data_IF_563928222679
#
_entry.id   IF_563928222679
#
_cell.length_a   1.000
_cell.length_b   1.000
_cell.length_c   1.000
_cell.angle_alpha   90.00
_cell.angle_beta   90.00
_cell.angle_gamma   90.00
#
_symmetry.space_group_name_H-M   'P 1'
#
loop_
_entity.id
_entity.type
_entity.pdbx_description
1 polymer ?
#
# COMPACT_ATOMS: atom_id res chain seq x y z
N UNK A 1 19.24 7.79 -11.12
CA UNK A 1 18.74 8.40 -13.18
C UNK A 1 18.10 9.44 -12.74
N UNK A 2 18.62 10.56 -13.79
CA UNK A 2 18.15 11.98 -13.31
C UNK A 2 17.15 12.08 -14.89
N UNK A 3 16.44 12.69 -14.02
CA UNK A 3 14.72 12.73 -14.87
C UNK A 3 14.06 13.94 -14.67
N UNK A 4 13.41 14.42 -15.39
CA UNK A 4 12.70 15.59 -15.86
C UNK A 4 10.84 15.18 -15.96
N UNK A 5 10.09 15.31 -15.09
CA UNK A 5 8.27 14.92 -15.32
C UNK A 5 7.86 16.77 -15.70
N UNK A 6 6.83 16.56 -16.17
CA UNK A 6 5.77 17.51 -17.01
C UNK A 6 4.29 17.09 -16.90
N UNK A 7 3.93 17.92 -15.83
CA UNK A 7 2.84 17.78 -15.73
C UNK A 7 2.00 19.12 -15.83
N UNK A 8 0.50 18.68 -16.58
CA UNK A 8 -0.78 19.57 -16.49
C UNK A 8 -1.09 20.19 -14.72
N UNK A 9 -1.31 19.29 -14.05
CA UNK A 9 -1.37 19.09 -12.65
C UNK A 9 -0.42 18.43 -12.02
N UNK A 10 -0.36 18.75 -10.50
CA UNK A 10 0.39 17.85 -9.75
C UNK A 10 -0.59 18.24 -8.10
N UNK A 11 -0.29 16.89 -7.49
CA UNK A 11 -1.01 16.77 -6.19
C UNK A 11 0.23 16.77 -5.36
N UNK A 12 0.07 16.74 -4.05
CA UNK A 12 0.77 16.50 -2.87
C UNK A 12 1.17 17.91 -2.45
N UNK A 13 1.17 18.59 -2.84
CA UNK A 13 2.43 20.38 -2.34
C UNK A 13 0.81 20.58 -1.43
N UNK A 14 1.09 22.14 -0.75
CA UNK A 14 0.25 22.47 0.47
C UNK A 14 -1.30 22.66 -0.58
N UNK A 15 -1.13 22.95 -1.96
CA UNK A 15 -2.10 23.04 -2.80
C UNK A 15 -1.51 22.28 -4.22
N UNK A 16 -2.77 22.68 -5.26
CA UNK A 16 -2.56 21.74 -6.66
C UNK A 16 -1.96 22.56 -6.67
N UNK A 17 -0.90 22.26 -7.86
CA UNK A 17 0.11 23.21 -8.92
C UNK A 17 -0.30 22.53 -10.04
N UNK A 18 -0.43 23.66 -11.16
CA UNK A 18 -0.44 23.77 -12.09
C UNK A 18 0.31 23.94 -13.00
N UNK A 19 0.54 22.96 -14.53
CA UNK A 19 1.87 23.41 -15.50
C UNK A 19 3.32 22.89 -14.37
N UNK A 20 3.61 22.33 -13.81
CA UNK A 20 4.86 22.26 -13.07
C UNK A 20 5.69 21.12 -14.13
N UNK A 21 7.04 21.41 -13.76
CA UNK A 21 8.17 20.59 -14.07
C UNK A 21 8.62 20.22 -12.49
N UNK A 22 8.90 18.81 -12.73
CA UNK A 22 9.83 18.01 -11.64
C UNK A 22 11.03 17.75 -12.02
N UNK A 23 12.18 17.85 -11.27
CA UNK A 23 13.25 17.45 -11.53
C UNK A 23 13.86 16.33 -10.48
N UNK A 24 13.86 14.87 -10.78
CA UNK A 24 14.27 13.72 -10.07
C UNK A 24 15.89 13.76 -10.49
N UNK A 25 16.62 13.19 -9.26
CA UNK A 25 18.27 13.04 -9.40
C UNK A 25 18.16 12.44 -8.11
N UNK A 26 19.12 11.17 -8.37
CA UNK A 26 19.54 10.72 -6.96
C UNK A 26 18.85 9.84 -5.89
N UNK A 27 17.51 9.37 -6.59
CA UNK A 27 16.52 9.48 -6.29
C UNK A 27 15.52 10.16 -5.22
N UNK A 28 15.68 10.95 -5.42
CA UNK A 28 14.99 12.24 -4.45
C UNK A 28 14.38 13.05 -5.66
N UNK A 29 13.45 14.28 -5.18
CA UNK A 29 12.85 15.47 -5.64
C UNK A 29 13.76 16.60 -5.35
N UNK A 30 14.40 17.10 -6.51
CA UNK A 30 15.46 18.05 -6.18
C UNK A 30 14.67 19.43 -6.53
N UNK A 31 14.03 19.79 -7.44
CA UNK A 31 13.24 20.76 -7.69
C UNK A 31 11.57 20.81 -8.34
N UNK A 32 10.98 21.87 -7.92
CA UNK A 32 9.39 21.52 -8.07
C UNK A 32 9.37 23.22 -8.77
N UNK A 33 8.86 23.47 -9.85
CA UNK A 33 8.49 24.52 -10.71
C UNK A 33 7.68 24.47 -11.30
N UNK A 34 7.21 25.42 -11.77
CA UNK A 34 6.22 26.17 -13.28
C UNK A 34 6.68 27.11 -14.70
N UNK A 35 8.10 27.01 -13.75
CA UNK A 35 9.00 27.15 -15.53
C UNK A 35 9.56 26.13 -15.10
N UNK A 36 10.33 26.12 -16.87
CA UNK A 36 11.67 25.09 -17.31
C UNK A 36 12.53 25.12 -16.55
N UNK A 37 13.09 23.49 -16.77
CA UNK A 37 14.55 23.64 -15.52
C UNK A 37 15.78 23.46 -16.02
N UNK A 38 16.73 24.94 -15.73
CA UNK A 38 17.71 24.76 -15.65
C UNK A 38 18.64 23.95 -15.55
N UNK A 39 19.60 23.44 -16.13
CA UNK A 39 20.29 21.71 -15.73
C UNK A 39 19.76 20.85 -15.47
N UNK A 40 18.60 20.56 -16.31
CA UNK A 40 17.72 19.15 -16.60
C UNK A 40 18.40 18.82 -17.95
N UNK A 41 18.93 19.52 -18.99
CA UNK A 41 18.60 19.28 -20.34
C UNK A 41 19.60 18.03 -20.61
N UNK A 42 20.25 17.41 -19.76
CA UNK A 42 21.08 16.27 -20.33
C UNK A 42 20.43 15.20 -19.33
N UNK A 43 18.98 15.65 -18.62
CA UNK A 43 17.96 14.55 -18.31
C UNK A 43 17.71 12.51 -19.09
N UNK A 44 18.05 11.41 -18.21
CA UNK A 44 18.25 10.46 -19.17
C UNK A 44 16.65 9.97 -19.48
N UNK A 45 15.80 10.68 -18.73
CA UNK A 45 14.11 10.61 -19.01
C UNK A 45 13.25 11.62 -19.20
N UNK A 46 12.60 11.90 -20.13
CA UNK A 46 11.79 13.26 -20.39
C UNK A 46 10.63 12.61 -20.32
N UNK A 47 9.68 12.95 -19.73
CA UNK A 47 7.93 12.00 -19.44
C UNK A 47 7.09 13.39 -18.76
N UNK A 48 6.13 12.48 -19.45
CA UNK A 48 4.76 13.38 -18.69
C UNK A 48 4.11 14.11 -20.12
N UNK A 49 3.42 15.15 -19.73
CA UNK A 49 2.73 16.14 -20.41
C UNK A 49 1.85 16.87 -20.20
N UNK A 50 1.23 17.94 -20.36
CA UNK A 50 0.17 19.14 -20.32
C UNK A 50 -1.05 18.54 -19.97
N UNK A 51 -1.61 17.70 -20.26
CA UNK A 51 -2.28 16.68 -20.21
C UNK A 51 -2.18 15.28 -19.09
N UNK A 52 -1.18 15.44 -18.38
CA UNK A 52 -0.94 14.47 -17.24
C UNK A 52 -1.18 14.99 -16.10
N UNK A 53 -1.53 14.08 -14.84
CA UNK A 53 -1.67 14.57 -13.46
C UNK A 53 -0.27 13.55 -12.81
N UNK A 54 0.05 14.64 -12.09
CA UNK A 54 1.51 14.08 -10.93
C UNK A 54 1.00 13.78 -9.82
N UNK A 55 0.70 13.21 -9.20
CA UNK A 55 0.80 12.50 -7.45
C UNK A 55 2.17 11.66 -7.35
N UNK A 56 2.28 12.01 -5.67
CA UNK A 56 2.67 10.89 -4.91
C UNK A 56 2.33 9.54 -4.98
N UNK A 57 3.26 8.77 -4.70
CA UNK A 57 3.45 7.32 -4.55
C UNK A 57 2.20 6.94 -3.52
N UNK A 58 1.25 6.09 -3.66
CA UNK A 58 0.24 5.63 -2.94
C UNK A 58 1.23 5.00 -1.58
N UNK A 59 0.57 4.71 -0.49
CA UNK A 59 0.58 3.56 0.46
C UNK A 59 -0.73 2.83 1.01
N UNK A 60 -0.34 1.81 1.18
CA UNK A 60 -1.30 0.80 2.05
C UNK A 60 -0.68 0.22 3.41
N UNK A 61 -1.19 0.31 4.41
CA UNK A 61 -0.76 0.23 5.91
C UNK A 61 -1.06 -0.89 6.31
N UNK A 62 -1.96 -1.86 5.66
CA UNK A 62 -1.97 -3.25 5.88
C UNK A 62 -2.66 -3.72 5.11
N UNK A 63 -1.92 -4.64 4.20
CA UNK A 63 -2.84 -5.70 3.17
C UNK A 63 -1.89 -7.45 3.42
N UNK A 64 -3.17 -8.00 2.76
CA UNK A 64 -2.60 -9.45 2.44
C UNK A 64 -2.24 -9.67 1.10
N UNK A 65 -0.84 -9.92 0.55
CA UNK A 65 -0.89 -9.90 -0.61
C UNK A 65 -1.19 -11.25 -1.16
N UNK A 66 -0.68 -12.55 -0.62
CA UNK A 66 -0.52 -13.65 -1.37
C UNK A 66 -1.81 -14.33 -1.27
N UNK A 67 -2.90 -13.66 -0.84
CA UNK A 67 -4.15 -14.08 -0.76
C UNK A 67 -5.23 -13.57 -1.85
N UNK A 68 -4.46 -11.98 -2.76
CA UNK A 68 -4.67 -11.58 -3.83
C UNK A 68 -5.34 -12.96 -5.11
N UNK A 69 -5.30 -13.88 -5.60
CA UNK A 69 -5.58 -14.38 -6.27
C UNK A 69 -7.20 -15.42 -5.81
N UNK A 70 -7.44 -15.74 -4.40
CA UNK A 70 -8.02 -16.06 -3.84
C UNK A 70 -9.16 -15.16 -3.42
N UNK A 71 -9.24 -13.83 -3.47
CA UNK A 71 -9.70 -12.73 -2.77
C UNK A 71 -11.50 -12.67 -2.34
N UNK A 72 -11.55 -13.24 -3.91
CA UNK A 72 -12.96 -13.28 -4.48
C UNK A 72 -13.69 -14.71 -3.34
N UNK A 73 -13.28 -16.07 -3.99
CA UNK A 73 -13.28 -16.98 -2.98
C UNK A 73 -13.35 -16.76 -1.56
N UNK A 74 -12.39 -16.02 -0.99
CA UNK A 74 -12.90 -15.72 0.85
C UNK A 74 -13.47 -14.86 0.88
N UNK A 75 -13.89 -13.49 0.23
CA UNK A 75 -14.09 -12.62 0.11
C UNK A 75 -16.01 -13.34 0.22
N UNK A 76 -16.34 -14.28 -0.69
CA UNK A 76 -17.88 -14.93 -0.74
C UNK A 76 -18.25 -16.16 0.51
N UNK A 77 -16.91 -16.02 0.87
CA UNK A 77 -17.19 -17.40 1.84
C UNK A 77 -17.07 -18.59 1.61
N UNK A 78 -16.57 -18.93 0.11
CA UNK A 78 -16.08 -20.54 -0.72
C UNK A 78 -14.94 -20.77 -0.24
N UNK A 79 -14.38 -19.94 0.25
CA UNK A 79 -13.25 -21.11 0.58
C UNK A 79 -12.94 -19.89 2.55
N UNK A 80 -11.94 -20.88 3.30
CA UNK A 80 -11.05 -20.42 4.34
C UNK A 80 -9.66 -19.68 4.14
N UNK A 81 -9.56 -18.84 4.46
CA UNK A 81 -7.83 -18.08 4.52
C UNK A 81 -7.08 -19.13 5.17
N UNK A 82 -7.40 -19.77 6.14
CA UNK A 82 -6.46 -20.57 6.83
C UNK A 82 -6.38 -21.89 5.96
N UNK A 83 -7.16 -22.47 5.60
CA UNK A 83 -7.28 -23.85 4.81
C UNK A 83 -6.39 -23.40 3.59
N UNK A 84 -6.36 -22.41 2.69
CA UNK A 84 -5.18 -21.87 1.76
C UNK A 84 -4.03 -21.76 2.35
N UNK A 85 -4.05 -21.15 3.60
CA UNK A 85 -2.06 -20.90 4.06
C UNK A 85 -1.38 -22.19 4.81
N UNK A 86 -2.44 -23.33 5.25
CA UNK A 86 -1.88 -24.70 5.41
C UNK A 86 -1.35 -25.27 4.59
N UNK A 87 -1.46 -25.13 3.15
CA UNK A 87 -1.22 -25.85 2.19
C UNK A 87 -0.30 -25.04 1.26
N UNK A 88 -0.01 -23.82 1.40
CA UNK A 88 1.06 -22.87 0.94
C UNK A 88 2.82 -23.16 1.49
N UNK A 89 3.48 -23.44 0.54
CA UNK A 89 5.00 -23.46 0.38
C UNK A 89 5.76 -22.04 0.29
N UNK A 90 6.35 -21.64 0.45
CA UNK A 90 6.99 -20.37 0.42
C UNK A 90 7.55 -20.15 -1.09
N UNK A 91 7.52 -21.32 -1.85
CA UNK A 91 7.43 -21.22 -3.30
C UNK A 91 6.42 -20.66 -3.82
N UNK A 92 5.35 -21.49 -3.19
CA UNK A 92 3.90 -20.51 -4.01
C UNK A 92 3.85 -19.37 -3.24
N UNK A 93 4.10 -18.73 -2.22
CA UNK A 93 3.97 -17.70 -1.66
C UNK A 93 4.72 -16.60 -2.06
N UNK A 94 5.68 -16.46 -3.12
CA UNK A 94 6.45 -15.84 -3.52
C UNK A 94 5.95 -15.55 -4.87
N UNK A 95 4.92 -16.62 -5.44
CA UNK A 95 4.72 -16.11 -6.87
C UNK A 95 3.38 -15.46 -6.76
N UNK A 96 2.35 -15.86 -6.07
CA UNK A 96 1.36 -15.50 -5.51
C UNK A 96 1.37 -14.14 -5.20
N UNK A 97 2.18 -13.88 -4.22
CA UNK A 97 2.48 -12.39 -3.96
C UNK A 97 3.09 -11.39 -5.00
N UNK A 98 3.83 -11.86 -5.73
CA UNK A 98 4.01 -11.06 -7.33
C UNK A 98 2.66 -10.39 -7.79
N UNK A 99 2.12 -11.67 -7.57
CA UNK A 99 0.70 -11.30 -8.68
C UNK A 99 -0.25 -10.31 -8.03
N UNK A 100 0.01 -10.42 -6.45
CA UNK A 100 -0.81 -9.42 -5.85
C UNK A 100 0.25 -7.85 -5.74
N UNK A 101 1.04 -7.69 -6.10
CA UNK A 101 2.34 -6.62 -5.86
C UNK A 101 1.91 -6.34 -7.36
N UNK A 102 2.44 -7.08 -8.24
CA UNK A 102 2.06 -6.90 -9.62
C UNK A 102 0.64 -5.63 -9.81
N UNK A 103 -0.88 -6.18 -9.06
CA UNK A 103 -1.72 -5.36 -9.19
C UNK A 103 -1.64 -4.01 -8.51
N UNK A 104 -1.25 -4.10 -7.19
CA UNK A 104 -0.72 -2.79 -6.67
C UNK A 104 0.01 -1.92 -7.79
N UNK A 105 1.08 -2.30 -8.20
CA UNK A 105 1.80 -1.42 -8.60
C UNK A 105 1.54 -0.65 -9.77
N UNK A 106 -0.01 -1.69 -10.70
CA UNK A 106 -1.05 -0.96 -11.21
C UNK A 106 -2.14 -0.59 -10.93
N UNK A 107 -1.81 -0.26 -9.64
CA UNK A 107 -3.28 1.01 -8.95
C UNK A 107 -2.05 2.28 -8.28
N UNK A 108 -1.15 2.21 -8.92
CA UNK A 108 -0.44 3.36 -7.99
C UNK A 108 0.25 3.52 -6.76
N UNK A 109 -0.18 2.18 -6.32
CA UNK A 109 1.16 1.81 -4.66
C UNK A 109 2.39 1.76 -4.99
N UNK A 110 2.95 2.55 -4.00
CA UNK A 110 4.44 2.18 -4.55
C UNK A 110 4.97 1.77 -2.41
N UNK A 111 4.48 1.19 -1.74
CA UNK A 111 4.79 1.51 -0.41
C UNK A 111 3.76 0.64 -0.05
N UNK A 112 4.23 -0.92 0.27
CA UNK A 112 2.85 -1.87 1.03
C UNK A 112 3.17 -2.06 2.06
N UNK A 113 2.45 -2.57 3.31
CA UNK A 113 3.00 -2.92 4.49
C UNK A 113 1.71 -4.12 4.58
N UNK A 114 2.81 -5.21 4.67
CA UNK A 114 1.64 -6.23 4.41
C UNK A 114 2.05 -7.38 5.77
N UNK A 115 1.35 -8.09 6.41
CA UNK A 115 1.35 -9.37 7.53
C UNK A 115 1.38 -10.72 6.74
N UNK A 116 1.39 -11.12 5.41
CA UNK A 116 1.87 -12.73 5.31
C UNK A 116 2.53 -13.77 6.14
N UNK A 117 1.95 -14.55 5.33
CA UNK A 117 2.77 -15.99 6.17
C UNK A 117 4.32 -16.08 5.14
N UNK A 118 5.21 -16.39 6.08
CA UNK A 118 6.14 -16.35 5.35
C UNK A 118 7.02 -14.76 4.62
N UNK A 119 6.98 -14.18 5.31
CA UNK A 119 7.47 -12.61 5.23
C UNK A 119 8.56 -12.01 4.08
N UNK A 120 9.69 -13.22 3.93
CA UNK A 120 10.60 -13.20 3.37
C UNK A 120 10.55 -13.27 2.09
N UNK A 121 10.03 -14.39 1.82
CA UNK A 121 9.38 -14.53 0.56
C UNK A 121 8.41 -13.32 -0.31
N UNK A 122 7.97 -13.01 0.45
CA UNK A 122 6.83 -12.11 0.35
C UNK A 122 7.51 -10.76 -0.02
N UNK A 123 8.65 -10.20 1.03
CA UNK A 123 8.81 -9.28 0.73
C UNK A 123 9.96 -9.16 -0.76
N UNK A 124 10.43 -10.33 -1.12
CA UNK A 124 11.38 -10.39 -2.27
C UNK A 124 10.37 -10.17 -3.62
N UNK A 125 9.29 -10.60 -3.31
CA UNK A 125 7.99 -10.56 -4.87
C UNK A 125 7.73 -9.24 -4.74
N UNK A 126 7.39 -8.34 -3.34
CA UNK A 126 7.23 -6.81 -3.41
C UNK A 126 8.29 -5.89 -3.88
N UNK A 127 9.38 -6.62 -3.77
CA UNK A 127 10.75 -5.85 -4.07
C UNK A 127 11.15 -5.80 -5.69
N UNK A 128 10.73 -7.07 -5.92
CA UNK A 128 11.05 -7.89 -7.18
C UNK A 128 9.85 -6.79 -8.34
N UNK A 129 8.86 -6.85 -8.13
CA UNK A 129 7.64 -5.79 -8.59
C UNK A 129 8.00 -4.46 -8.89
N UNK A 130 9.34 -4.20 -7.87
CA UNK A 130 9.70 -2.50 -7.73
C UNK A 130 8.93 -1.81 -6.95
N UNK A 131 8.28 -2.24 -5.63
CA UNK A 131 7.58 -1.81 -4.74
C UNK A 131 8.33 -1.91 -3.29
N UNK A 132 8.17 -0.76 -2.64
CA UNK A 132 8.37 -0.67 -1.55
C UNK A 132 8.29 -1.57 -0.25
N UNK A 133 8.91 -2.77 -0.09
CA UNK A 133 8.01 -3.46 1.08
C UNK A 133 8.13 -3.19 2.55
N UNK A 134 7.14 -3.00 3.56
CA UNK A 134 7.33 -3.31 5.00
C UNK A 134 6.69 -4.46 5.34
N UNK A 135 7.43 -5.25 6.19
CA UNK A 135 7.06 -6.59 6.75
C UNK A 135 6.29 -6.15 8.23
N UNK A 136 5.37 -6.57 8.46
CA UNK A 136 4.51 -6.32 10.00
C UNK A 136 4.42 -7.87 10.21
N UNK A 137 5.22 -7.99 11.20
CA UNK A 137 5.21 -9.50 12.14
C UNK A 137 3.85 -9.83 12.51
N UNK A 138 3.40 -10.64 12.49
CA UNK A 138 1.97 -11.01 13.27
C UNK A 138 2.25 -11.62 14.87
N UNK A 139 1.68 -10.99 15.60
CA UNK A 139 1.51 -11.44 17.19
C UNK A 139 0.37 -11.34 17.58
N UNK A 140 0.34 -13.05 18.37
CA UNK A 140 -1.27 -12.95 18.80
C UNK A 140 -2.25 -13.66 17.40
N UNK A 141 -2.03 -13.11 16.14
CA UNK A 141 -2.80 -13.17 15.03
C UNK A 141 -3.04 -14.91 15.10
N UNK A 142 -4.26 -14.82 13.62
CA UNK A 142 -4.05 -16.55 13.25
C UNK A 142 -2.85 -17.18 12.57
N UNK A 143 -2.00 -16.19 11.63
CA UNK A 143 -1.13 -16.67 10.78
C UNK A 143 0.39 -16.16 11.82
N UNK A 144 0.27 -15.80 12.97
CA UNK A 144 1.67 -15.58 13.87
C UNK A 144 2.39 -16.92 13.93
N UNK A 145 3.58 -16.58 13.68
CA UNK A 145 4.73 -17.78 13.68
C UNK A 145 5.32 -17.93 14.82
N UNK A 146 4.86 -19.05 15.43
CA UNK A 146 4.98 -19.97 16.83
C UNK A 146 6.36 -19.09 17.69
N UNK A 147 7.28 -18.63 16.92
CA UNK A 147 8.11 -17.81 17.48
C UNK A 147 8.54 -16.44 17.30
N UNK A 148 7.46 -15.43 17.42
CA UNK A 148 7.88 -14.25 17.02
C UNK A 148 8.81 -13.48 17.27
N UNK A 149 9.57 -13.10 17.84
CA UNK A 149 10.60 -12.69 18.52
C UNK A 149 11.51 -12.77 17.91
N UNK A 150 11.73 -14.20 17.25
CA UNK A 150 12.48 -15.01 16.26
C UNK A 150 12.61 -14.61 14.83
N UNK A 151 11.84 -14.73 14.50
CA UNK A 151 11.27 -14.04 13.57
C UNK A 151 11.16 -12.85 13.30
N UNK A 152 10.57 -12.35 14.47
CA UNK A 152 11.05 -10.84 13.67
C UNK A 152 12.38 -10.01 13.97
N UNK A 153 13.22 -10.85 14.52
CA UNK A 153 14.54 -10.63 14.66
C UNK A 153 15.73 -11.04 13.30
N UNK A 154 15.02 -11.84 12.82
CA UNK A 154 15.31 -12.52 11.52
C UNK A 154 15.27 -11.69 10.49
N UNK A 155 13.57 -11.37 10.39
CA UNK A 155 13.54 -10.10 9.31
C UNK A 155 14.10 -9.05 9.31
N UNK A 156 14.05 -8.45 10.73
CA UNK A 156 14.76 -6.64 11.06
C UNK A 156 16.46 -7.22 10.61
N UNK A 157 17.03 -8.30 10.55
CA UNK A 157 18.62 -7.80 10.80
C UNK A 157 18.51 -8.10 8.93
N UNK A 158 17.38 -8.81 8.47
CA UNK A 158 17.74 -8.94 6.79
C UNK A 158 17.41 -7.83 6.21
N UNK A 159 15.98 -7.09 6.35
CA UNK A 159 15.35 -5.88 5.85
C UNK A 159 15.23 -4.71 6.07
N UNK A 160 15.71 -4.51 7.62
CA UNK A 160 15.79 -2.62 8.07
C UNK A 160 17.55 -2.50 7.87
N UNK A 161 17.88 -1.41 7.97
CA UNK A 161 18.80 -1.15 7.51
C UNK A 161 19.15 0.43 8.59
N UNK A 162 20.55 1.01 8.52
CA UNK A 162 20.73 2.19 9.14
C UNK A 162 20.05 3.55 8.43
N UNK A 163 18.77 4.01 8.89
CA UNK A 163 17.84 5.15 8.39
C UNK A 163 16.51 4.40 8.18
N UNK A 164 16.29 2.66 7.72
CA UNK A 164 14.91 2.70 6.83
C UNK A 164 14.67 1.46 8.28
N UNK A 165 13.75 1.43 8.52
CA UNK A 165 12.89 0.28 9.93
C UNK A 165 11.97 -0.29 8.29
N UNK A 166 12.32 -1.23 7.62
CA UNK A 166 11.11 -1.93 6.88
C UNK A 166 10.45 -2.92 7.60
N UNK A 167 10.54 -3.58 8.44
CA UNK A 167 10.09 -4.41 9.93
C UNK A 167 9.52 -3.72 10.92
N UNK A 168 7.87 -4.10 11.06
CA UNK A 168 7.55 -3.65 12.23
C UNK A 168 6.57 -4.79 12.78
N UNK A 169 5.60 -4.35 13.75
CA UNK A 169 4.76 -5.26 14.26
C UNK A 169 3.75 -5.50 14.01
N UNK A 170 2.66 -6.16 13.99
CA UNK A 170 1.42 -6.14 14.14
C UNK A 170 0.71 -6.91 15.23
N UNK A 171 0.03 -6.64 16.34
CA UNK A 171 -0.42 -6.80 17.36
C UNK A 171 -2.10 -7.38 17.79
N UNK A 172 -2.19 -8.76 17.88
CA UNK A 172 -3.95 -8.76 17.72
C UNK A 172 -4.54 -9.40 18.68
N UNK A 173 -3.70 -9.99 19.86
CA UNK A 173 -4.04 -10.50 20.96
C UNK A 173 -3.72 -8.97 22.23
N UNK A 174 -4.41 -8.82 22.94
CA UNK A 174 -4.15 -7.92 24.42
C UNK A 174 -3.48 -8.81 25.42
N UNK A 175 -3.08 -10.59 25.24
CA UNK A 175 -1.98 -10.42 26.36
C UNK A 175 -0.68 -11.08 26.60
N UNK A 176 -0.89 -10.31 24.61
CA UNK A 176 1.12 -9.99 24.17
C UNK A 176 1.28 -8.53 24.33
N UNK A 177 0.17 -7.45 24.62
CA UNK A 177 0.13 -6.37 24.10
C UNK A 177 1.77 -5.76 25.02
N UNK A 178 2.08 -6.09 26.50
CA UNK A 178 3.38 -5.71 27.02
C UNK A 178 4.61 -6.25 26.32
N UNK A 179 4.56 -7.38 26.02
CA UNK A 179 5.92 -7.75 25.53
C UNK A 179 6.33 -7.19 24.22
N UNK A 180 5.63 -7.19 23.28
CA UNK A 180 5.26 -6.53 21.91
C UNK A 180 5.57 -4.85 21.77
N UNK A 181 5.03 -4.65 23.07
CA UNK A 181 5.40 -2.64 23.51
C UNK A 181 6.66 -2.46 24.01
N UNK A 182 7.18 -3.77 24.55
CA UNK A 182 8.47 -3.29 25.82
C UNK A 182 9.78 -3.67 24.34
N UNK A 183 9.43 -4.80 23.33
CA UNK A 183 10.05 -4.33 21.95
C UNK A 183 10.29 -3.78 21.28
N UNK A 184 9.04 -2.80 20.59
CA UNK A 184 8.88 -1.78 20.25
C UNK A 184 9.43 -0.37 20.60
N UNK A 185 9.39 -0.42 21.77
CA UNK A 185 10.02 0.59 22.51
C UNK A 185 11.67 0.52 22.76
N UNK A 186 12.22 -0.30 22.95
CA UNK A 186 13.52 -0.86 22.76
C UNK A 186 14.02 -0.43 21.36
N UNK A 187 13.71 -0.90 20.31
CA UNK A 187 13.50 -1.27 19.10
C UNK A 187 13.50 0.06 18.32
N UNK A 188 12.86 1.41 18.70
CA UNK A 188 12.32 2.06 18.50
C UNK A 188 11.20 2.15 17.08
N UNK A 189 10.41 1.07 16.62
CA UNK A 189 10.01 0.50 15.27
C UNK A 189 8.29 0.92 16.20
N UNK A 190 7.28 1.10 14.70
CA UNK A 190 6.26 1.01 14.61
C UNK A 190 5.40 -0.27 14.98
N UNK A 191 4.71 0.04 16.06
CA UNK A 191 3.31 -1.13 16.02
C UNK A 191 1.78 -0.56 15.63
N UNK A 192 1.81 -1.94 14.58
CA UNK A 192 -0.15 -2.09 14.10
C UNK A 192 -1.06 -2.59 15.21
N UNK A 193 -1.99 -1.98 16.19
CA UNK A 193 -2.58 -2.62 16.93
C UNK A 193 -3.85 -3.07 16.20
N UNK A 194 -4.52 -4.23 16.16
CA UNK A 194 -5.70 -4.50 16.03
C UNK A 194 -6.57 -4.00 16.80
N UNK A 195 -7.89 -3.55 16.19
CA UNK A 195 -8.86 -3.24 16.68
C UNK A 195 -9.52 -4.27 18.14
N UNK A 196 -9.39 -5.32 18.07
CA UNK A 196 -9.53 -6.07 18.97
C UNK A 196 -8.69 -6.19 20.66
N UNK A 197 -7.41 -5.34 20.56
CA UNK A 197 -6.76 -4.81 21.29
C UNK A 197 -6.98 -3.85 22.11
N UNK A 198 -7.70 -3.33 22.78
CA UNK A 198 -8.05 -2.14 23.68
C UNK A 198 -6.55 -1.50 24.24
N UNK A 199 -6.02 -0.23 23.99
CA UNK A 199 -5.21 0.65 24.12
C UNK A 199 -5.62 1.00 25.33
N UNK A 200 -7.05 1.67 25.48
CA UNK A 200 -6.95 2.23 27.02
C UNK A 200 -6.75 1.08 28.24
N UNK A 201 -6.40 -0.27 28.43
CA UNK A 201 -5.95 -0.66 29.55
C UNK A 201 -4.84 -0.70 29.68
N UNK A 202 -4.35 0.57 28.71
CA UNK A 202 -2.66 0.64 29.14
C UNK A 202 -2.45 2.37 29.57
N UNK A 203 -1.25 2.58 30.83
CA UNK A 203 -1.24 4.53 30.96
C UNK A 203 -0.11 4.61 29.68
N UNK A 204 -0.17 5.87 29.22
CA UNK A 204 0.86 6.78 27.92
C UNK A 204 2.18 6.13 28.10
N UNK A 205 2.51 6.35 29.30
CA UNK A 205 4.51 5.31 29.34
C UNK A 205 4.37 4.53 29.01
N UNK A 206 3.31 3.27 29.02
CA UNK A 206 3.46 2.05 28.67
C UNK A 206 3.59 1.70 27.39
N UNK A 207 2.98 2.78 26.37
CA UNK A 207 2.72 2.39 24.87
C UNK A 207 4.31 3.00 24.03
N UNK A 208 4.59 2.47 23.39
CA UNK A 208 5.32 2.64 22.58
C UNK A 208 5.34 4.23 21.79
N UNK A 209 6.23 5.15 21.03
CA UNK A 209 5.50 6.55 20.41
C UNK A 209 4.81 6.29 19.13
N UNK A 210 5.35 4.95 18.56
CA UNK A 210 5.06 4.62 17.21
C UNK A 210 3.78 3.85 17.44
N UNK A 211 2.71 4.49 17.60
CA UNK A 211 0.93 3.25 17.05
C UNK A 211 0.50 3.49 15.99
N UNK A 212 -0.13 2.52 15.21
CA UNK A 212 -1.16 2.89 14.29
C UNK A 212 -1.90 1.83 14.40
N UNK A 213 -3.32 2.44 14.69
CA UNK A 213 -4.52 1.45 15.73
C UNK A 213 -5.47 1.27 14.23
N UNK A 214 -5.66 0.16 13.82
CA UNK A 214 -6.42 -0.27 12.86
C UNK A 214 -7.86 -0.89 13.42
N UNK A 215 -8.73 -0.68 12.18
CA UNK A 215 -10.24 -0.49 12.89
C UNK A 215 -11.41 0.72 12.46
N UNK A 216 -10.44 1.65 12.40
CA UNK A 216 -11.22 3.03 12.08
C UNK A 216 -12.26 3.84 13.40
N UNK A 217 -13.23 3.88 12.73
CA UNK A 217 -14.34 4.57 13.81
C UNK A 217 -15.03 3.27 14.65
N UNK A 218 -14.64 2.00 14.57
CA UNK A 218 -15.59 1.11 15.34
C UNK A 218 -14.40 0.54 16.63
N UNK A 219 -13.71 0.63 16.83
CA UNK A 219 -12.67 1.41 17.79
C UNK A 219 -13.48 1.27 19.22
N UNK A 220 -13.44 0.75 20.24
CA UNK A 220 -13.93 0.91 21.78
C UNK A 220 -13.25 1.94 22.30
N UNK A 221 -11.54 2.47 22.20
CA UNK A 221 -10.70 3.23 22.77
C UNK A 221 -10.58 4.13 21.71
N UNK A 222 -11.35 4.66 20.99
CA UNK A 222 -10.94 6.09 19.98
C UNK A 222 -11.37 7.36 21.09
N UNK A 223 -11.71 7.49 21.61
CA UNK A 223 -11.20 8.43 22.28
C UNK A 223 -9.73 8.53 23.39
N UNK A 224 -9.40 7.27 23.43
CA UNK A 224 -8.26 7.23 24.37
C UNK A 224 -7.12 7.37 22.89
N UNK A 225 -7.31 6.61 21.92
CA UNK A 225 -6.60 6.99 20.58
C UNK A 225 -6.66 8.51 20.22
N UNK A 226 -7.72 9.44 20.21
CA UNK A 226 -7.90 10.58 20.18
C UNK A 226 -6.97 11.48 21.05
N UNK A 227 -7.27 11.54 22.66
CA UNK A 227 -6.83 12.12 23.63
C UNK A 227 -4.72 11.70 23.53
N UNK A 228 -3.93 10.70 23.10
CA UNK A 228 -2.91 10.76 23.04
C UNK A 228 -2.34 10.80 21.68
N UNK A 229 -3.11 11.17 20.54
CA UNK A 229 -3.02 11.28 19.15
C UNK A 229 -2.25 10.45 18.67
N UNK A 230 -2.73 9.22 19.02
CA UNK A 230 -2.00 7.88 18.42
C UNK A 230 -2.62 7.83 17.03
N UNK A 231 -2.38 6.74 15.64
CA UNK A 231 -2.47 7.00 14.57
C UNK A 231 -3.64 6.27 14.38
N UNK A 232 -4.31 6.41 13.75
CA UNK A 232 -5.54 5.39 13.04
C UNK A 232 -5.35 5.07 11.58
N UNK A 233 -5.58 3.54 11.14
CA UNK A 233 -5.79 3.50 9.51
C UNK A 233 -7.04 2.41 9.68
N UNK A 234 -7.57 2.30 8.66
CA UNK A 234 -8.93 1.57 8.41
C UNK A 234 -8.79 1.45 7.03
N UNK A 235 -10.30 0.26 7.01
CA UNK A 235 -10.51 -0.18 5.48
C UNK A 235 -11.59 0.20 4.97
N UNK A 236 -12.39 1.30 4.89
CA UNK A 236 -13.47 1.75 4.32
C UNK A 236 -14.41 0.47 3.73
N UNK A 237 -14.27 0.20 2.92
CA UNK A 237 -15.28 -1.28 2.32
C UNK A 237 -15.35 -2.36 3.53
N UNK A 238 -14.71 -2.16 4.24
CA UNK A 238 -15.20 -3.55 5.26
C UNK A 238 -15.81 -2.88 6.93
N UNK A 239 -15.43 -1.31 6.92
CA UNK A 239 -15.69 -0.64 8.32
C UNK A 239 -16.52 0.15 8.27
N UNK A 240 -17.07 0.69 9.06
CA UNK A 240 -18.15 1.62 9.33
C UNK A 240 -17.88 2.51 10.33
N UNK A 241 -17.94 4.04 9.60
CA UNK A 241 -17.74 4.96 10.93
C UNK A 241 -19.05 5.55 10.90
N UNK A 242 -19.71 6.04 11.73
CA UNK A 242 -21.00 7.01 12.42
C UNK A 242 -20.74 8.12 11.78
N UNK A 243 -19.22 8.75 12.14
CA UNK A 243 -18.63 10.25 11.97
C UNK A 243 -17.53 10.38 11.26
N UNK A 244 -17.29 11.57 10.54
CA UNK A 244 -15.99 11.79 10.08
C UNK A 244 -14.94 11.37 11.00
N UNK A 245 -13.84 10.95 10.31
CA UNK A 245 -12.40 10.46 10.74
C UNK A 245 -11.52 11.90 10.32
N UNK A 246 -12.00 12.64 9.57
CA UNK A 246 -10.79 13.88 9.25
C UNK A 246 -9.93 14.52 10.06
N UNK A 247 -10.46 14.67 11.80
CA UNK A 247 -9.90 14.72 12.91
C UNK A 247 -9.19 13.66 13.26
N UNK A 248 -8.56 12.41 12.94
CA UNK A 248 -8.00 11.35 13.42
C UNK A 248 -6.73 11.34 12.34
N UNK A 249 -6.65 12.08 11.34
CA UNK A 249 -6.25 12.23 10.16
C UNK A 249 -5.61 10.61 9.64
N UNK A 250 -6.79 9.83 9.39
CA UNK A 250 -6.21 8.55 9.36
C UNK A 250 -5.94 7.91 7.89
N UNK A 251 -4.60 6.91 7.77
CA UNK A 251 -4.18 6.42 6.55
C UNK A 251 -5.58 5.09 5.71
N UNK A 252 -4.62 4.76 5.07
CA UNK A 252 -6.04 3.67 4.75
C UNK A 252 -5.37 2.19 4.46
N UNK A 253 -6.02 1.44 4.90
CA UNK A 253 -5.98 -0.26 4.51
C UNK A 253 -6.32 -0.99 3.69
N UNK A 254 -5.35 -1.88 3.06
CA UNK A 254 -6.41 -2.83 1.83
C UNK A 254 -6.57 -4.31 2.42
N UNK A 255 -6.44 -4.71 3.21
CA UNK A 255 -6.54 -5.85 3.90
C UNK A 255 -6.26 -7.26 2.97
N UNK A 256 -7.68 -7.36 2.31
CA UNK A 256 -8.07 -8.57 1.31
C UNK A 256 -9.34 -7.75 0.89
N UNK A 257 -9.98 -6.47 0.57
CA UNK A 257 -10.71 -6.00 -0.05
C UNK A 257 -10.94 -6.73 -1.62
N UNK A 258 -11.76 -6.89 -2.00
CA UNK A 258 -12.02 -7.42 -3.23
C UNK A 258 -11.30 -7.20 -4.70
N UNK A 259 -12.05 -5.64 -3.97
CA UNK A 259 -10.83 -4.59 -5.93
C UNK A 259 -9.71 -4.61 -5.72
N UNK A 260 -8.67 -4.73 -4.70
CA UNK A 260 -7.64 -4.58 -4.45
C UNK A 260 -6.95 -3.68 -4.62
N UNK A 261 -8.08 -2.41 -4.91
CA UNK A 261 -7.76 -1.23 -5.36
C UNK A 261 -7.79 0.13 -4.11
N UNK A 262 -6.38 0.87 -4.05
CA UNK A 262 -6.59 1.92 -3.45
C UNK A 262 -7.25 2.84 -3.04
N UNK A 263 -7.75 3.39 -4.34
CA UNK A 263 -8.76 4.00 -5.25
C UNK A 263 -10.03 4.09 -4.92
N UNK A 264 -10.68 3.06 -4.68
CA UNK A 264 -11.94 2.50 -4.55
C UNK A 264 -12.32 2.50 -3.07
N UNK A 265 -11.03 2.34 -2.03
CA UNK A 265 -11.21 2.55 -0.72
C UNK A 265 -11.13 3.86 -0.81
N UNK A 266 -10.82 5.28 -1.06
CA UNK A 266 -10.64 6.69 -1.21
C UNK A 266 -12.27 7.19 -1.27
N UNK A 267 -12.64 6.63 -3.02
CA UNK A 267 -13.96 6.53 -3.37
C UNK A 267 -14.91 6.95 -2.22
N UNK A 268 -14.52 5.46 -1.31
CA UNK A 268 -15.57 4.75 -0.35
C UNK A 268 -15.56 5.77 0.99
N UNK A 269 -14.22 5.89 1.26
CA UNK A 269 -14.33 7.16 2.09
C UNK A 269 -14.65 7.94 1.85
N UNK A 270 -14.87 8.63 0.85
CA UNK A 270 -15.30 10.25 0.47
C UNK A 270 -16.88 10.45 0.08
N UNK A 271 -17.44 9.25 -0.76
CA UNK A 271 -19.19 8.92 -0.57
C UNK A 271 -19.63 8.49 0.42
N UNK A 272 -19.10 8.36 1.08
CA UNK A 272 -19.04 7.87 2.93
C UNK A 272 -19.38 9.34 3.73
N UNK A 273 -18.95 10.02 3.12
CA UNK A 273 -18.61 11.51 4.05
C UNK A 273 -17.83 11.09 5.58
N UNK A 274 -16.63 10.30 5.54
CA UNK A 274 -15.65 10.11 6.12
C UNK A 274 -14.47 10.92 6.23
N UNK A 275 -14.34 11.24 4.86
CA UNK A 275 -13.27 11.97 4.69
C UNK A 275 -13.55 12.91 3.25
N UNK A 276 -13.00 14.26 3.37
CA UNK A 276 -13.04 15.17 1.60
C UNK A 276 -12.41 14.33 0.87
N UNK A 277 -12.46 14.67 -0.46
CA UNK A 277 -11.59 14.29 -1.33
C UNK A 277 -9.95 14.40 -1.23
N UNK A 278 -9.51 15.28 -0.97
CA UNK A 278 -8.18 15.87 -0.39
C UNK A 278 -7.88 14.81 0.46
N UNK A 279 -8.55 15.17 1.45
CA UNK A 279 -8.26 13.91 3.18
C UNK A 279 -7.94 12.25 2.43
N UNK A 280 -9.49 12.38 1.38
CA UNK A 280 -8.70 11.07 0.96
C UNK A 280 -7.58 10.48 0.27
N UNK A 281 -7.30 11.74 -0.50
CA UNK A 281 -6.08 11.32 -1.27
C UNK A 281 -4.50 11.35 -0.09
N UNK A 282 -4.67 12.25 0.97
CA UNK A 282 -3.89 12.12 1.68
C UNK A 282 -3.59 11.34 2.38
N UNK A 283 -5.18 10.76 3.20
CA UNK A 283 -4.47 9.47 3.83
C UNK A 283 -4.24 7.84 3.05
N UNK A 284 -3.95 8.10 1.59
CA UNK A 284 -3.10 6.98 0.98
C UNK A 284 -1.52 7.95 0.64
N UNK A 285 -1.63 9.14 0.22
CA UNK A 285 0.12 9.22 0.31
C UNK A 285 0.50 9.80 1.85
N UNK A 286 0.71 10.89 1.93
CA UNK A 286 1.52 11.64 3.15
C UNK A 286 1.23 11.16 4.76
N UNK A 287 -0.26 10.70 4.93
CA UNK A 287 -0.59 10.61 6.22
C UNK A 287 0.11 9.44 6.51
N UNK A 288 -0.33 8.35 5.51
CA UNK A 288 0.26 6.83 6.03
C UNK A 288 2.00 6.86 5.87
N UNK A 289 2.57 7.78 4.75
CA UNK A 289 3.72 7.88 4.75
C UNK A 289 4.58 8.28 6.19
N UNK A 290 4.14 9.41 6.37
CA UNK A 290 4.36 10.37 7.82
C UNK A 290 4.36 9.22 9.46
N UNK A 291 2.96 8.23 8.71
CA UNK A 291 3.04 7.39 10.08
C UNK A 291 3.78 6.60 10.61
N UNK A 292 4.66 5.93 9.43
CA UNK A 292 5.79 4.80 9.36
C UNK A 292 7.44 5.97 9.18
N UNK A 293 7.05 6.96 9.18
CA UNK A 293 8.54 7.92 9.30
C UNK A 293 9.17 8.00 7.96
N UNK A 294 7.96 7.37 6.85
CA UNK A 294 9.06 7.48 5.31
C UNK A 294 9.25 8.72 4.89
N UNK A 295 9.85 9.36 4.43
CA UNK A 295 9.78 10.53 3.62
C UNK A 295 9.64 10.76 2.28
N UNK A 296 8.53 10.35 1.89
CA UNK A 296 7.54 10.11 0.97
C UNK A 296 6.25 10.51 0.93
N UNK A 297 5.39 10.61 -0.06
CA UNK A 297 3.74 10.78 0.06
C UNK A 297 3.94 12.19 0.06
N UNK A 298 4.72 13.15 -0.46
CA UNK A 298 4.45 14.60 -0.88
C UNK A 298 4.78 15.00 -2.46
N UNK A 299 4.54 15.75 -2.47
CA UNK A 299 5.63 16.55 -3.57
C UNK A 299 6.52 17.49 -2.92
N UNK A 300 7.42 17.65 -2.95
CA UNK A 300 8.53 18.51 -2.21
C UNK A 300 10.07 18.31 -1.97
N UNK A 301 10.76 19.41 -2.23
CA UNK A 301 11.73 18.85 -2.49
C UNK A 301 12.85 18.63 -1.27
N UNK A 302 13.68 17.34 -1.57
CA UNK A 302 14.49 16.16 -0.93
C UNK A 302 13.42 15.10 -0.34
N UNK A 303 12.16 15.08 -0.80
CA UNK A 303 11.50 13.60 -0.87
C UNK A 303 12.27 12.88 -1.15
N UNK A 304 11.69 11.65 -1.02
CA UNK A 304 12.16 10.40 -2.05
C UNK A 304 11.20 10.71 -3.24
N UNK A 305 11.22 10.29 -4.28
CA UNK A 305 10.86 10.23 -5.70
C UNK A 305 10.17 8.81 -6.45
N UNK A 306 9.03 8.69 -5.12
CA UNK A 306 8.35 7.76 -4.95
C UNK A 306 6.83 8.33 -6.00
N UNK A 307 6.81 8.58 -7.16
CA UNK A 307 5.88 9.22 -7.97
C UNK A 307 4.90 8.60 -8.77
N UNK A 308 3.78 8.86 -9.36
CA UNK A 308 2.68 8.36 -10.54
C UNK A 308 1.97 9.29 -11.16
N UNK A 309 2.61 8.79 -12.50
CA UNK A 309 2.05 9.75 -13.50
C UNK A 309 1.16 9.62 -14.17
N UNK A 310 -0.22 9.93 -14.14
CA UNK A 310 -1.36 9.50 -15.10
C UNK A 310 -1.63 10.30 -16.30
N UNK A 311 -2.34 9.71 -17.29
CA UNK A 311 -3.07 10.30 -18.86
C UNK A 311 -4.54 10.39 -18.56
N UNK A 312 -4.48 11.80 -18.86
CA UNK A 312 -6.56 11.43 -18.79
C UNK A 312 -6.81 12.46 -19.94
N UNK A 313 -6.47 11.70 -21.47
CA UNK A 313 -6.09 12.81 -22.64
C UNK A 313 -7.68 11.62 -23.09
N UNK A 314 -7.87 10.30 -22.97
CA UNK A 314 -9.27 9.77 -23.53
C UNK A 314 -9.84 8.92 -22.55
N UNK A 315 -11.34 8.78 -22.98
CA UNK A 315 -11.99 7.69 -22.13
C UNK A 315 -11.27 6.87 -21.40
N UNK A 316 -11.60 5.69 -20.58
CA UNK A 316 -12.20 6.33 -19.14
C UNK A 316 -11.75 7.30 -18.49
N UNK A 317 -10.57 8.16 -18.69
CA UNK A 317 -9.60 8.59 -17.80
C UNK A 317 -10.34 10.17 -17.99
N UNK A 318 -10.69 10.48 -19.65
CA UNK A 318 -10.70 11.81 -19.44
C UNK A 318 -12.57 12.24 -18.69
N UNK A 319 -12.77 13.58 -18.41
CA UNK A 319 -11.82 14.55 -18.10
C UNK A 319 -10.93 14.73 -17.28
N UNK A 320 -9.63 15.54 -17.20
CA UNK A 320 -8.81 15.78 -16.67
C UNK A 320 -9.26 17.49 -16.17
N UNK A 321 -10.28 17.46 -14.86
CA UNK A 321 -10.54 18.47 -14.19
C UNK A 321 -9.99 19.33 -13.38
N UNK A 322 -9.04 20.56 -13.76
CA UNK A 322 -8.40 21.02 -13.08
C UNK A 322 -8.95 22.37 -11.83
N UNK A 323 -10.17 22.14 -11.87
CA UNK A 323 -10.48 22.84 -10.59
C UNK A 323 -10.67 21.91 -9.59
N UNK A 324 -11.37 20.51 -9.90
CA UNK A 324 -11.65 19.19 -9.21
C UNK A 324 -10.73 17.91 -9.17
N UNK A 325 -9.31 18.34 -9.03
CA UNK A 325 -8.19 17.45 -9.58
C UNK A 325 -8.17 16.03 -8.35
N UNK A 326 -8.87 16.42 -7.32
CA UNK A 326 -9.27 15.28 -6.38
C UNK A 326 -9.80 13.91 -6.34
N UNK A 327 -11.14 15.03 -7.15
CA UNK A 327 -12.38 14.03 -7.45
C UNK A 327 -11.96 13.77 -9.06
N UNK A 328 -10.83 13.98 -9.93
CA UNK A 328 -10.64 13.29 -11.20
C UNK A 328 -9.96 12.36 -11.14
N UNK A 329 -8.89 12.07 -9.52
CA UNK A 329 -8.23 10.96 -9.04
C UNK A 329 -9.14 10.19 -9.26
N UNK A 330 -10.03 10.61 -7.85
CA UNK A 330 -10.79 8.95 -7.17
C UNK A 330 -11.65 8.76 -8.25
N UNK A 331 -12.80 9.21 -8.79
CA UNK A 331 -13.64 9.35 -9.33
C UNK A 331 -13.93 8.49 -11.09
N UNK A 332 -13.12 9.01 -11.27
CA UNK A 332 -12.45 9.17 -13.35
C UNK A 332 -11.64 7.40 -13.25
N UNK A 333 -12.15 6.98 -14.06
CA UNK A 333 -10.72 5.93 -14.73
C UNK A 333 -9.62 6.39 -15.11
N UNK A 334 -8.79 5.18 -14.95
CA UNK A 334 -6.93 5.88 -14.93
C UNK A 334 -6.52 5.20 -15.93
N UNK A 335 -5.48 5.82 -16.20
CA UNK A 335 -4.08 5.10 -17.06
C UNK A 335 -2.69 5.90 -16.91
N UNK A 336 -2.13 4.77 -15.81
CA UNK A 336 -0.82 5.24 -15.46
C UNK A 336 -0.28 4.97 -16.10
N UNK A 337 0.66 5.93 -16.79
CA UNK A 337 1.80 5.98 -17.81
C UNK A 337 3.08 5.37 -17.31
N UNK A 338 3.51 6.31 -16.10
CA UNK A 338 4.84 6.04 -15.49
C UNK A 338 4.62 5.73 -13.77
N UNK A 339 5.46 5.00 -13.05
CA UNK A 339 5.69 4.61 -11.69
C UNK A 339 7.06 4.81 -11.29
N UNK A 340 7.08 5.82 -10.30
CA UNK A 340 8.53 5.95 -9.64
C UNK A 340 8.56 5.39 -8.28
N UNK A 341 9.95 5.17 -8.22
CA UNK A 341 9.97 4.44 -7.09
C UNK A 341 11.32 4.35 -6.23
N UNK A 342 11.91 5.23 -5.54
CA UNK A 342 12.91 5.96 -5.24
C UNK A 342 13.86 6.50 -6.33
N UNK A 343 13.12 7.09 -7.36
CA UNK A 343 13.64 7.84 -8.33
C UNK A 343 13.81 6.52 -9.54
N UNK A 344 13.63 5.88 -9.56
CA UNK A 344 13.76 4.37 -10.63
C UNK A 344 12.44 4.02 -10.90
N UNK A 345 12.43 4.23 -12.83
CA UNK A 345 11.07 3.93 -13.17
C UNK A 345 10.58 2.39 -13.01
N UNK A 346 9.65 2.12 -12.58
CA UNK A 346 8.65 0.18 -12.17
C UNK A 346 8.14 0.32 -12.79
N UNK A 347 7.22 1.02 -14.00
CA UNK A 347 6.44 0.92 -14.54
C UNK A 347 6.23 2.22 -15.53
N UNK A 348 6.39 1.85 -16.78
CA UNK A 348 6.36 2.79 -17.47
C UNK A 348 5.51 2.40 -19.24
N UNK A 349 4.87 3.29 -20.22
CA UNK A 349 3.73 2.63 -20.69
C UNK A 349 2.92 1.89 -20.32
N UNK A 350 2.59 2.06 -18.66
CA UNK A 350 1.47 1.27 -18.33
C UNK A 350 1.90 -0.30 -17.97
N UNK A 351 2.90 -0.65 -18.15
CA UNK A 351 3.52 -1.84 -18.17
C UNK A 351 4.87 -1.85 -16.89
N UNK A 352 4.77 -2.92 -16.11
CA UNK A 352 5.68 -3.11 -15.39
C UNK A 352 6.49 -3.56 -15.68
N UNK A 353 8.07 -2.71 -15.28
CA UNK A 353 9.52 -3.35 -16.30
C UNK A 353 10.26 -4.24 -15.77
N UNK A 354 10.18 -4.38 -14.26
CA UNK A 354 10.75 -5.95 -14.05
C UNK A 354 9.83 -7.33 -13.76
N UNK A 355 8.82 -7.38 -14.29
CA UNK A 355 8.02 -8.59 -14.08
C UNK A 355 7.24 -8.59 -15.34
N UNK A 356 6.91 -9.61 -15.74
CA UNK A 356 6.54 -10.19 -17.50
C UNK A 356 5.35 -11.21 -17.44
N UNK A 357 5.04 -11.67 -18.27
CA UNK A 357 3.93 -12.80 -18.50
C UNK A 357 4.22 -13.62 -18.19
N UNK A 358 5.21 -14.42 -18.01
CA UNK A 358 6.10 -15.98 -17.83
C UNK A 358 5.85 -15.60 -16.18
N UNK A 359 6.07 -14.65 -15.32
CA UNK A 359 6.05 -14.65 -14.02
C UNK A 359 4.33 -14.44 -13.62
N UNK A 360 3.88 -14.01 -14.56
CA UNK A 360 2.28 -14.22 -14.40
C UNK A 360 1.56 -15.84 -14.41
N UNK A 361 2.48 -16.24 -15.73
CA UNK A 361 1.75 -17.85 -15.89
C UNK A 361 2.42 -18.64 -15.15
N UNK A 362 3.45 -18.58 -13.80
CA UNK A 362 4.07 -19.15 -12.71
C UNK A 362 2.86 -18.96 -11.70
N UNK A 363 2.82 -17.63 -11.99
CA UNK A 363 1.73 -17.59 -10.36
C UNK A 363 0.07 -17.99 -10.84
N UNK A 364 -0.54 -18.16 -11.89
CA UNK A 364 -1.53 -19.01 -12.50
C UNK A 364 -1.20 -20.32 -12.09
N UNK A 365 -0.31 -20.86 -12.43
CA UNK A 365 0.45 -22.66 -12.48
C UNK A 365 0.32 -23.28 -10.51
N UNK A 366 0.79 -21.74 -9.86
CA UNK A 366 0.67 -21.75 -8.41
C UNK A 366 -0.53 -22.38 -7.77
N UNK A 367 -1.56 -20.81 -8.37
CA UNK A 367 -2.93 -21.42 -8.14
C UNK A 367 -3.29 -22.90 -8.19
N UNK A 368 -3.67 -22.99 -9.41
CA UNK A 368 -4.10 -24.41 -9.90
C UNK A 368 -2.63 -25.35 -8.67
N UNK A 369 -2.27 -25.51 -8.32
CA UNK A 369 -1.22 -26.62 -7.44
C UNK A 369 -2.18 -26.67 -6.42
N UNK A 370 -2.25 -25.34 -5.59
CA UNK A 370 -2.76 -25.11 -5.09
C UNK A 370 -4.75 -25.70 -4.55
N UNK A 371 -5.31 -25.08 -5.34
CA UNK A 371 -6.56 -26.16 -5.60
C UNK A 371 -6.58 -27.44 -5.46
N UNK A 372 -5.59 -28.12 -6.17
CA UNK A 372 -4.88 -29.50 -6.30
C UNK A 372 -4.94 -30.33 -5.42
N UNK A 373 -4.49 -29.25 -3.87
CA UNK A 373 -4.01 -29.53 -2.88
C UNK A 373 -4.93 -29.58 -1.85
N UNK A 374 -5.80 -28.85 -1.96
CA UNK A 374 -7.18 -28.67 -1.46
C UNK A 374 -8.40 -29.39 -1.85
N UNK A 375 -8.34 -30.65 -2.89
CA UNK A 375 -8.93 -31.42 -3.64
C UNK A 375 -10.43 -30.46 -4.20
N UNK A 376 -10.19 -29.15 -4.55
CA UNK A 376 -11.02 -28.50 -5.36
C UNK A 376 -10.91 -28.48 -6.39
N UNK A 377 -12.01 -29.10 -7.53
CA UNK A 377 -12.34 -29.13 -8.78
C UNK A 377 -12.08 -27.80 -9.81
N UNK A 378 -10.76 -27.98 -10.44
CA UNK A 378 -10.32 -27.57 -11.45
C UNK A 378 -11.46 -27.28 -12.57
N UNK A 379 -11.98 -26.34 -12.57
CA UNK A 379 -12.84 -25.31 -13.49
C UNK A 379 -12.18 -25.13 -14.79
N UNK A 380 -11.41 -26.04 -15.59
CA UNK A 380 -10.83 -26.06 -16.66
C UNK A 380 -11.87 -25.27 -17.83
N UNK A 381 -11.27 -24.24 -17.96
CA UNK A 381 -12.52 -23.92 -19.10
C UNK A 381 -12.61 -24.34 -20.05
N UNK A 382 -11.45 -25.25 -20.94
CA UNK A 382 -11.26 -25.67 -21.90
C UNK A 382 -12.34 -27.20 -22.21
N UNK A 383 -12.90 -27.47 -20.77
CA UNK A 383 -13.83 -28.87 -20.73
C UNK A 383 -15.24 -28.58 -21.56
N UNK A 384 -15.43 -27.10 -21.82
CA UNK A 384 -16.52 -26.23 -21.99
C UNK A 384 -17.09 -26.59 -23.96
N UNK A 385 -16.07 -26.78 -24.52
CA UNK A 385 -16.05 -26.29 -26.00
C UNK A 385 -16.56 -27.48 -27.04
N UNK A 386 -16.96 -28.73 -26.26
CA UNK A 386 -16.66 -30.40 -26.73
C UNK A 386 -18.71 -31.07 -26.80
N UNK A 387 -19.26 -29.57 -26.38
CA UNK A 387 -20.78 -30.53 -26.57
C UNK A 387 -21.76 -29.16 -26.82
N UNK A 388 -21.46 -28.81 -28.01
CA UNK A 388 -22.76 -28.15 -28.48
C UNK A 388 -22.67 -28.84 -29.72
#
# INVERSE_FOLDING_TARGET
>A
MKSIIRAGIALGADNPLKKVYVGVNEGKIEVVSNEELAGYEDAELDIGGWDRLLSPGFISIHTFITLYPFRFRIFYGKINANDLLSVMSNNDVYHLALLGAYHLLRSGVTTVVFSDKYPDPVARAVTNVGLRPIIAIPVGCNNSPDNWEKEFKAMYNRWSHSGSNNVILKLCDQSLSKEVFDVAKSTNIVVLVERTVNLSSFKKDELPENIIALGGGSRSDLDYIKKYKIYLSFTPSLEISRFPLSEYKPSLALDLVPSFDIRQEIALASTRLMLTPEEAFRSITIWGHQQLGLNAGYLGINSDADLIIYEYREPPAFPLDYNSPYESLIYSGYNIETVFVGGESVLDGGVPLNVGLKDVEEGLRRVEEIDKRLGERIRSLEKSRDNR
#
